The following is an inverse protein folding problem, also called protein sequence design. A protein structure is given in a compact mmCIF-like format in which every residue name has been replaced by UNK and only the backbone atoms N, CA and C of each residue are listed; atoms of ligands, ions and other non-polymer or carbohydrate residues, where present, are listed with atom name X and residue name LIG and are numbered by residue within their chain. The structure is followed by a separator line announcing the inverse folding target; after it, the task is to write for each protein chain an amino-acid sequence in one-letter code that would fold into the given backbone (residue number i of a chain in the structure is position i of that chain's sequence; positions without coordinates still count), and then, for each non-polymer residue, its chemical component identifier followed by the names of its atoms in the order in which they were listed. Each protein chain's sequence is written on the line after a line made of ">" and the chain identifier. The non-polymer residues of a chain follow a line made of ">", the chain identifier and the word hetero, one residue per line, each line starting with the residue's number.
data_IF_876945629202
#
_entry.id   IF_876945629202
#
_cell.length_a   1.000
_cell.length_b   1.000
_cell.length_c   1.000
_cell.angle_alpha   90.00
_cell.angle_beta   90.00
_cell.angle_gamma   90.00
#
_symmetry.space_group_name_H-M   'P 1'
#
loop_
_entity.id
_entity.type
_entity.pdbx_description
1 polymer ?
#
# COMPACT_ATOMS: atom_id res chain seq x y z
N UNK A 1 8.99 15.95 7.62
CA UNK A 1 8.20 14.97 7.66
C UNK A 1 8.55 13.96 7.45
N UNK A 2 8.44 12.55 7.74
CA UNK A 2 8.63 11.39 7.36
C UNK A 2 8.19 10.86 5.89
N UNK A 3 9.33 11.09 5.29
CA UNK A 3 8.98 10.49 3.89
C UNK A 3 8.70 8.68 4.03
N UNK A 4 7.40 8.29 3.69
CA UNK A 4 7.36 6.72 3.57
C UNK A 4 7.37 5.95 2.15
N UNK A 5 8.16 4.80 1.64
CA UNK A 5 8.15 4.48 0.28
C UNK A 5 7.48 3.33 0.92
N UNK A 6 6.57 2.81 -0.47
CA UNK A 6 6.02 1.01 0.00
C UNK A 6 6.87 0.77 -1.51
N UNK A 7 7.29 -0.50 -1.09
CA UNK A 7 7.94 -1.37 -2.64
C UNK A 7 7.12 -2.29 -2.60
N UNK A 8 6.65 -3.03 -4.17
CA UNK A 8 6.11 -3.90 -4.40
C UNK A 8 7.29 -4.91 -5.16
N UNK A 9 7.41 -5.98 -4.69
CA UNK A 9 8.69 -6.94 -5.26
C UNK A 9 7.87 -8.54 -5.47
N UNK A 10 8.33 -8.72 -7.00
CA UNK A 10 7.83 -9.72 -7.72
C UNK A 10 9.03 -10.61 -7.68
N UNK A 11 9.57 -12.21 -6.87
CA UNK A 11 10.38 -12.56 -6.56
C UNK A 11 11.57 -12.10 -6.73
N UNK A 12 11.45 -11.61 -5.59
CA UNK A 12 12.44 -10.66 -5.34
C UNK A 12 13.43 -9.49 -6.56
N UNK A 13 12.42 -9.09 -7.42
CA UNK A 13 12.92 -7.74 -8.06
C UNK A 13 11.92 -6.94 -7.56
N UNK A 14 12.11 -5.76 -7.87
CA UNK A 14 11.69 -4.25 -7.55
C UNK A 14 10.81 -3.94 -8.88
N UNK A 15 9.94 -4.64 -8.36
CA UNK A 15 8.63 -4.24 -10.03
C UNK A 15 8.34 -2.55 -9.70
N UNK A 16 7.75 -2.00 -8.34
CA UNK A 16 7.45 -0.71 -7.81
C UNK A 16 7.65 0.03 -7.04
N UNK A 17 8.32 1.53 -6.54
CA UNK A 17 8.39 2.10 -5.69
C UNK A 17 7.62 3.09 -5.46
N UNK A 18 6.41 3.46 -4.59
CA UNK A 18 5.57 4.47 -4.31
C UNK A 18 5.39 5.35 -3.28
N UNK A 19 5.61 6.41 -3.22
CA UNK A 19 5.50 7.50 -2.48
C UNK A 19 4.15 7.38 -1.63
N UNK A 20 4.21 6.94 -0.47
CA UNK A 20 3.07 6.74 0.86
C UNK A 20 3.13 8.39 1.31
N UNK A 21 2.10 9.32 0.99
CA UNK A 21 2.20 10.54 1.47
C UNK A 21 1.16 10.77 2.07
N UNK A 22 -0.26 9.74 2.48
CA UNK A 22 -1.11 9.96 2.92
C UNK A 22 -1.26 8.80 4.05
N UNK A 23 -2.53 9.49 4.69
CA UNK A 23 -2.79 8.48 5.93
C UNK A 23 -3.76 7.58 6.35
N UNK A 24 -4.28 7.23 4.70
CA UNK A 24 -4.79 6.15 3.90
C UNK A 24 -4.08 6.07 2.96
N UNK A 25 -3.61 4.63 2.38
CA UNK A 25 -3.25 4.23 1.23
C UNK A 25 -3.74 3.10 0.78
N UNK A 26 -4.28 3.10 -0.36
CA UNK A 26 -5.40 2.06 -0.57
C UNK A 26 -4.65 0.84 -2.16
N UNK A 27 -4.74 -0.24 -1.99
CA UNK A 27 -4.20 -0.83 -2.89
C UNK A 27 -5.20 -1.55 -3.51
N UNK A 28 -5.31 -1.79 -4.96
CA UNK A 28 -6.74 -2.15 -5.19
C UNK A 28 -6.78 -2.61 -6.85
N UNK A 29 -7.13 -3.27 -7.47
CA UNK A 29 -7.44 -3.28 -9.13
C UNK A 29 -8.21 -1.96 -9.84
N UNK A 30 -8.66 -0.71 -8.86
CA UNK A 30 -9.45 0.15 -10.05
C UNK A 30 -8.74 0.95 -9.68
N UNK A 31 -8.59 1.47 -10.85
CA UNK A 31 -7.33 3.05 -11.22
C UNK A 31 -7.99 3.94 -9.94
N UNK A 32 -9.27 3.86 -9.35
CA UNK A 32 -9.64 4.98 -8.11
C UNK A 32 -8.44 4.77 -6.96
N UNK A 33 -7.75 3.54 -6.65
CA UNK A 33 -6.86 3.29 -5.58
C UNK A 33 -5.47 3.96 -5.77
N UNK A 34 -5.14 4.34 -4.61
CA UNK A 34 -3.67 5.11 -4.72
C UNK A 34 -2.24 4.49 -5.12
N UNK A 35 -2.65 2.67 -5.27
CA UNK A 35 -1.33 1.93 -5.63
C UNK A 35 -2.99 1.07 -6.72
N UNK A 36 -2.76 1.30 -8.26
CA UNK A 36 -3.47 0.43 -8.94
C UNK A 36 -2.63 -0.65 -9.25
N UNK A 37 -2.97 -2.44 -9.41
CA UNK A 37 -2.87 -2.93 -9.85
C UNK A 37 -3.52 -3.92 -10.93
N UNK A 38 -3.43 -4.37 -12.16
CA UNK A 38 -4.00 -4.29 -13.35
C UNK A 38 -4.41 -5.86 -13.13
N UNK A 39 -4.17 -6.69 -12.00
CA UNK A 39 -4.04 -8.52 -11.98
C UNK A 39 -5.67 -8.80 -11.31
N UNK A 40 -6.17 -10.03 -12.28
CA UNK A 40 -8.08 -9.70 -12.09
C UNK A 40 -7.65 -10.88 -10.75
N UNK A 41 -6.95 -11.12 -10.33
CA UNK A 41 -6.74 -11.96 -8.62
C UNK A 41 -6.50 -11.13 -7.34
N UNK A 42 -5.95 -9.67 -8.01
CA UNK A 42 -6.56 -8.65 -6.71
C UNK A 42 -7.90 -7.87 -6.88
N UNK A 43 -8.64 -7.85 -5.88
CA UNK A 43 -9.76 -7.57 -5.46
C UNK A 43 -9.91 -6.13 -5.67
N UNK A 44 -11.17 -5.41 -5.93
CA UNK A 44 -11.28 -4.14 -6.58
C UNK A 44 -10.82 -3.06 -5.45
N UNK A 45 -11.12 -3.21 -4.12
CA UNK A 45 -10.05 -2.82 -3.55
C UNK A 45 -9.43 -3.87 -2.32
N UNK A 46 -8.17 -4.18 -2.06
CA UNK A 46 -7.30 -5.29 -1.84
C UNK A 46 -6.47 -4.99 -0.80
N UNK A 47 -6.25 -3.74 -0.28
CA UNK A 47 -5.89 -3.85 0.97
C UNK A 47 -5.74 -2.14 1.28
N UNK A 48 -5.70 -1.66 2.04
CA UNK A 48 -5.56 -0.70 3.08
C UNK A 48 -4.48 -0.74 4.07
N UNK A 49 -3.75 0.37 4.04
CA UNK A 49 -2.89 0.81 4.83
C UNK A 49 -2.85 2.28 5.70
N UNK A 50 -3.28 2.00 6.65
CA UNK A 50 -3.56 3.22 7.71
C UNK A 50 -2.45 3.97 8.82
N UNK A 51 -1.87 4.70 8.55
CA UNK A 51 -0.98 5.29 9.49
C UNK A 51 -1.18 5.71 10.67
N UNK A 52 -1.27 4.62 11.74
CA UNK A 52 -1.50 4.49 13.33
C UNK A 52 -0.64 5.59 14.12
N UNK A 53 1.10 5.06 14.19
CA UNK A 53 1.60 6.50 14.91
C UNK A 53 2.72 6.30 13.98
N UNK A 54 3.67 6.96 14.54
CA UNK A 54 5.33 7.74 13.91
C UNK A 54 5.54 7.53 15.35
N UNK A 55 6.26 6.35 16.04
CA UNK A 55 7.42 6.24 17.13
C UNK A 55 8.56 5.93 16.30
N UNK A 56 9.59 7.03 17.02
CA UNK A 56 10.76 6.94 17.30
C UNK A 56 11.14 6.17 15.71
N UNK A 57 11.32 6.40 14.21
CA UNK A 57 11.90 6.46 13.37
C UNK A 57 11.06 4.64 12.40
N UNK A 58 9.77 4.65 13.56
CA UNK A 58 9.09 3.08 12.85
C UNK A 58 7.75 3.63 12.79
N UNK A 59 7.31 3.19 11.76
CA UNK A 59 5.58 3.58 11.09
C UNK A 59 4.90 2.60 11.85
N UNK A 60 3.92 2.03 12.38
CA UNK A 60 3.07 1.06 12.46
C UNK A 60 2.41 1.57 11.93
N UNK A 61 2.14 0.10 10.25
CA UNK A 61 1.06 0.09 9.63
C UNK A 61 0.14 -0.93 9.56
N UNK A 62 -1.22 -0.66 9.62
CA UNK A 62 -2.43 -1.53 9.90
C UNK A 62 -2.55 -2.15 8.51
N UNK A 63 -2.53 -3.36 8.23
CA UNK A 63 -2.86 -3.52 6.68
C UNK A 63 -4.38 -4.60 7.43
N UNK A 64 -5.23 -4.21 6.07
CA UNK A 64 -6.37 -4.94 6.26
C UNK A 64 -6.55 -5.22 4.86
N UNK A 65 -6.78 -6.75 4.47
CA UNK A 65 -6.59 -7.22 3.36
C UNK A 65 -8.14 -7.74 3.31
N UNK A 66 -8.93 -7.21 1.94
CA UNK A 66 -10.42 -7.70 2.01
C UNK A 66 -10.36 -8.24 0.44
N UNK A 67 -10.99 -9.76 1.27
CA UNK A 67 -10.81 -11.17 0.78
C UNK A 67 -11.84 -10.64 0.02
N UNK A 68 -12.54 -10.61 -1.26
CA UNK A 68 -14.12 -11.24 -2.10
C UNK A 68 -13.83 -12.66 -2.20
#
# INVERSE_FOLDING_TARGET
>A
MAEFKLRLQLQEDVEKTVRVNRDEFVVGRLPICDLYLPFLEISRHHSRFVKIAINSGKAVVSCSAFKL
#
